data_IF_978208262621
#
_entry.id   IF_978208262621
#
_cell.length_a   1.000
_cell.length_b   1.000
_cell.length_c   1.000
_cell.angle_alpha   90.00
_cell.angle_beta   90.00
_cell.angle_gamma   90.00
#
_symmetry.space_group_name_H-M   'P 1'
#
loop_
_entity.id
_entity.type
_entity.pdbx_description
1 polymer ?
#
# COMPACT_ATOMS: atom_id res chain seq x y z
N UNK A 1 22.09 3.15 -6.74
CA UNK A 1 21.13 3.82 -5.52
C UNK A 1 20.70 4.87 -5.93
N UNK A 2 19.24 4.88 -5.64
CA UNK A 2 18.28 5.99 -6.22
C UNK A 2 18.99 7.12 -4.56
N UNK A 3 18.45 8.27 -5.19
CA UNK A 3 18.83 9.31 -4.30
C UNK A 3 17.52 9.26 -3.37
N UNK A 4 17.71 9.40 -1.69
CA UNK A 4 16.76 9.73 -1.04
C UNK A 4 16.08 10.90 -0.99
N UNK A 5 15.11 11.67 -1.02
CA UNK A 5 14.46 12.39 -0.94
C UNK A 5 14.17 12.50 0.61
N UNK A 6 13.51 14.18 0.65
CA UNK A 6 13.46 14.30 1.75
C UNK A 6 11.92 14.34 2.26
N UNK A 7 10.76 14.71 1.38
CA UNK A 7 9.69 13.68 1.54
C UNK A 7 8.84 14.03 0.28
N UNK A 8 8.99 12.42 0.27
CA UNK A 8 8.71 11.94 -1.66
C UNK A 8 7.99 10.50 -1.35
N UNK A 9 7.23 10.04 -2.32
CA UNK A 9 6.48 8.42 -2.54
C UNK A 9 7.04 8.42 -4.15
N UNK A 10 7.04 7.22 -4.05
CA UNK A 10 7.28 6.29 -6.08
C UNK A 10 6.65 5.13 -5.96
N UNK A 11 6.15 4.80 -6.92
CA UNK A 11 5.69 3.84 -7.60
C UNK A 11 6.48 2.77 -7.78
N UNK A 12 6.74 1.45 -7.70
CA UNK A 12 7.91 0.89 -8.61
C UNK A 12 7.42 -0.09 -9.58
N UNK A 13 5.76 -0.18 -9.37
CA UNK A 13 5.13 -1.42 -9.94
C UNK A 13 4.35 -2.34 -9.29
N UNK A 14 3.30 -2.80 -9.38
CA UNK A 14 2.17 -3.67 -8.61
C UNK A 14 1.82 -2.98 -7.32
N UNK A 15 2.38 -3.22 -6.10
CA UNK A 15 1.73 -2.16 -4.98
C UNK A 15 2.82 -1.80 -4.38
N UNK A 16 4.22 -2.33 -4.84
CA UNK A 16 5.48 -1.93 -4.37
C UNK A 16 5.54 -0.19 -4.42
N UNK A 17 5.37 0.54 -3.27
CA UNK A 17 5.40 2.04 -3.23
C UNK A 17 6.98 2.22 -2.14
N UNK A 18 7.81 3.05 -2.34
CA UNK A 18 8.91 3.88 -2.13
C UNK A 18 8.74 4.91 -1.34
N UNK A 19 8.38 5.02 -0.04
CA UNK A 19 7.97 6.46 0.84
C UNK A 19 9.53 7.11 1.37
N UNK A 20 9.61 8.26 0.73
CA UNK A 20 11.43 8.58 1.80
C UNK A 20 10.39 9.66 2.95
N UNK A 21 10.47 9.98 3.77
CA UNK A 21 10.07 11.09 5.24
C UNK A 21 10.95 10.98 6.15
N UNK A 22 10.63 12.23 6.41
CA UNK A 22 11.94 13.10 7.08
C UNK A 22 13.09 12.27 7.20
N UNK A 23 13.85 11.99 6.27
CA UNK A 23 15.76 10.84 6.28
C UNK A 23 14.84 9.18 6.40
N UNK A 24 14.01 9.14 6.81
CA UNK A 24 13.69 7.62 6.59
C UNK A 24 13.27 6.74 5.13
N UNK A 25 13.80 5.80 4.83
CA UNK A 25 13.59 5.01 3.67
C UNK A 25 12.06 3.72 3.98
N UNK A 26 11.39 4.26 3.52
CA UNK A 26 10.12 3.35 3.69
C UNK A 26 9.53 2.29 2.31
N UNK A 27 9.90 0.65 2.42
CA UNK A 27 9.15 0.26 1.45
C UNK A 27 7.78 -0.52 1.68
N UNK A 28 7.19 -0.29 0.90
CA UNK A 28 5.62 -0.87 0.95
C UNK A 28 5.20 -2.07 0.25
N UNK A 29 4.73 -3.33 0.42
CA UNK A 29 4.39 -4.21 0.05
C UNK A 29 5.13 -5.02 -1.09
N UNK A 30 6.57 -5.36 -0.50
CA UNK A 30 7.62 -5.56 -1.44
C UNK A 30 7.78 -6.74 -2.58
N UNK A 31 7.88 -6.65 -3.78
CA UNK A 31 7.54 -7.24 -5.17
C UNK A 31 9.09 -6.98 -5.64
N UNK A 32 9.91 -8.14 -6.06
CA UNK A 32 10.75 -8.15 -6.53
C UNK A 32 11.37 -8.88 -7.20
N UNK A 33 10.27 -9.78 -7.82
CA UNK A 33 11.13 -11.17 -7.97
C UNK A 33 11.17 -10.93 -9.55
N UNK A 34 11.47 -11.35 -10.53
CA UNK A 34 10.76 -11.21 -12.03
C UNK A 34 10.13 -11.87 -12.42
N UNK A 35 9.34 -11.52 -13.11
CA UNK A 35 8.11 -11.78 -14.05
C UNK A 35 7.69 -13.06 -14.38
N UNK A 36 6.80 -13.65 -14.18
CA UNK A 36 6.55 -15.36 -14.20
C UNK A 36 5.58 -15.58 -13.42
N UNK A 37 5.33 -16.78 -13.37
CA UNK A 37 4.47 -17.59 -12.28
C UNK A 37 4.51 -17.75 -10.46
N UNK A 38 3.79 -16.78 -9.81
CA UNK A 38 4.61 -17.06 -8.98
C UNK A 38 3.35 -17.74 -7.80
N UNK A 39 2.92 -19.39 -8.06
CA UNK A 39 1.71 -20.16 -7.04
C UNK A 39 0.55 -19.94 -8.29
N UNK A 40 -0.39 -19.56 -7.48
CA UNK A 40 -1.70 -19.34 -8.33
C UNK A 40 -1.80 -18.05 -8.90
N UNK A 41 -1.01 -16.80 -9.16
CA UNK A 41 -0.97 -15.26 -9.39
C UNK A 41 0.41 -15.31 -10.53
N UNK A 42 0.16 -14.31 -11.83
CA UNK A 42 1.48 -14.52 -12.84
C UNK A 42 1.89 -13.57 -12.68
N UNK A 43 2.69 -12.81 -12.55
CA UNK A 43 4.12 -11.40 -12.52
C UNK A 43 3.78 -10.69 -14.16
N UNK A 44 3.92 -10.34 -14.33
CA UNK A 44 4.09 -9.58 -15.75
C UNK A 44 5.00 -8.27 -16.26
N UNK A 45 5.55 -7.61 -15.19
CA UNK A 45 6.33 -6.73 -14.84
C UNK A 45 7.04 -6.80 -13.69
N UNK A 46 8.43 -6.73 -13.92
CA UNK A 46 8.63 -6.24 -12.50
C UNK A 46 9.37 -4.51 -12.14
N UNK A 47 9.61 -4.52 -10.84
CA UNK A 47 10.04 -3.26 -10.84
C UNK A 47 10.36 -2.31 -11.19
N UNK A 48 9.90 -1.02 -11.33
CA UNK A 48 10.85 -0.21 -12.10
C UNK A 48 12.27 -0.13 -10.99
N UNK A 49 12.84 -0.45 -10.27
CA UNK A 49 14.16 0.18 -9.64
C UNK A 49 14.15 -1.48 -9.24
N UNK A 50 15.10 -2.23 -8.74
CA UNK A 50 15.94 -3.45 -8.42
C UNK A 50 16.09 -3.06 -6.72
N UNK A 51 16.12 -4.16 -5.72
CA UNK A 51 16.48 -4.04 -4.39
C UNK A 51 17.59 -3.54 -4.28
N UNK A 52 18.73 -4.03 -4.82
CA UNK A 52 19.83 -3.17 -4.75
C UNK A 52 20.21 -2.10 -5.01
N UNK A 53 19.13 -1.42 -6.07
CA UNK A 53 19.30 -0.14 -6.08
C UNK A 53 19.04 1.20 -5.35
N UNK A 54 17.84 0.55 -4.65
CA UNK A 54 16.96 1.33 -3.13
C UNK A 54 17.79 2.10 -2.04
N UNK A 55 18.84 1.20 -1.63
CA UNK A 55 20.14 1.72 -1.06
C UNK A 55 19.27 1.00 0.41
N UNK A 56 19.85 1.23 1.56
CA UNK A 56 19.47 1.14 2.88
C UNK A 56 17.90 1.44 3.11
N UNK A 57 17.54 0.32 3.91
CA UNK A 57 15.74 0.79 3.69
C UNK A 57 15.57 0.87 5.26
N UNK A 58 14.98 1.57 6.02
CA UNK A 58 14.81 1.69 7.50
C UNK A 58 13.53 1.04 7.81
N UNK A 59 12.82 0.79 7.19
CA UNK A 59 11.15 0.49 7.52
C UNK A 59 10.89 -0.25 6.17
N UNK A 60 10.00 -1.32 6.63
CA UNK A 60 9.15 -2.54 5.76
C UNK A 60 7.43 -2.08 6.12
N UNK A 61 6.74 -1.89 5.35
CA UNK A 61 4.87 -2.01 5.86
C UNK A 61 4.98 -3.13 4.84
N UNK A 62 4.07 -4.07 5.56
CA UNK A 62 3.68 -5.39 4.79
C UNK A 62 2.36 -5.79 5.36
N UNK A 63 1.34 -5.19 4.05
CA UNK A 63 0.07 -5.06 4.44
C UNK A 63 -0.27 -6.62 5.05
N UNK A 64 -0.12 -7.49 4.30
CA UNK A 64 -0.36 -9.10 4.37
C UNK A 64 0.28 -9.75 3.69
N UNK A 65 1.23 -10.90 4.25
CA UNK A 65 2.31 -11.71 3.79
C UNK A 65 1.67 -13.09 3.16
N UNK A 66 0.25 -13.42 2.92
CA UNK A 66 -0.70 -14.09 2.44
C UNK A 66 -0.26 -14.51 1.06
N UNK A 67 0.11 -12.98 0.01
CA UNK A 67 -0.05 -12.84 -1.58
C UNK A 67 1.40 -12.92 -1.95
N UNK A 68 1.89 -13.36 -2.94
CA UNK A 68 2.36 -12.89 -3.54
C UNK A 68 2.69 -11.74 -4.38
N UNK A 69 1.59 -10.84 -4.66
CA UNK A 69 1.47 -10.06 -5.38
C UNK A 69 1.88 -8.57 -3.94
N UNK A 70 1.61 -8.88 -2.80
CA UNK A 70 1.81 -7.94 -1.76
C UNK A 70 3.33 -8.25 -0.81
N UNK A 71 3.59 -9.47 -1.03
CA UNK A 71 4.94 -10.37 -0.69
C UNK A 71 5.70 -11.13 -1.13
N UNK A 72 6.55 -11.13 -2.31
CA UNK A 72 7.13 -12.41 -3.09
C UNK A 72 8.34 -12.25 -2.39
N UNK A 73 9.09 -13.62 -3.13
CA UNK A 73 10.01 -14.22 -2.49
C UNK A 73 11.49 -13.31 -2.59
N UNK A 74 11.51 -12.42 -2.95
CA UNK A 74 12.92 -11.26 -3.44
C UNK A 74 12.45 -10.07 -2.11
N UNK A 75 11.09 -9.73 -1.92
CA UNK A 75 10.32 -8.77 -1.10
C UNK A 75 10.23 -9.27 0.33
N UNK A 76 10.15 -10.34 0.09
CA UNK A 76 10.40 -11.09 1.92
C UNK A 76 11.95 -11.11 2.68
N UNK A 77 12.45 -11.48 1.45
CA UNK A 77 14.51 -11.51 1.83
C UNK A 77 14.69 -9.70 1.95
N UNK A 78 14.08 -8.75 1.24
CA UNK A 78 14.12 -7.32 1.58
C UNK A 78 13.64 -6.94 2.92
N UNK A 79 12.46 -7.66 3.15
CA UNK A 79 11.76 -6.95 4.65
C UNK A 79 12.89 -7.68 5.83
N UNK A 80 12.67 -9.07 5.46
CA UNK A 80 13.60 -9.41 7.14
C UNK A 80 15.14 -8.96 6.84
N UNK A 81 15.62 -8.21 5.88
CA UNK A 81 16.50 -7.40 5.77
C UNK A 81 16.58 -5.72 6.67
N UNK A 82 15.98 -5.99 6.76
CA UNK A 82 15.28 -4.16 7.23
C UNK A 82 15.51 -4.29 9.03
N UNK A 83 15.78 -3.21 9.31
CA UNK A 83 15.66 -3.09 10.70
C UNK A 83 14.57 -3.00 11.44
N UNK A 84 13.37 -2.87 10.84
CA UNK A 84 12.06 -3.24 11.07
C UNK A 84 11.11 -3.66 10.24
N UNK A 85 10.09 -4.49 10.34
CA UNK A 85 8.73 -4.47 9.47
C UNK A 85 7.80 -4.19 10.77
N UNK A 86 6.95 -3.70 10.12
CA UNK A 86 5.24 -3.38 10.76
C UNK A 86 4.64 -4.73 9.42
N UNK A 87 3.57 -4.86 10.27
CA UNK A 87 2.80 -5.88 9.66
C UNK A 87 1.18 -6.57 10.46
N UNK A 88 0.67 -7.08 10.04
CA UNK A 88 -0.02 -7.77 10.53
C UNK A 88 -0.01 -8.57 11.87
N UNK A 89 -0.67 -8.87 12.64
CA UNK A 89 -0.43 -9.48 14.08
C UNK A 89 -0.29 -11.22 13.12
N UNK A 90 -1.04 -11.46 12.43
CA UNK A 90 -0.55 -12.87 11.97
C UNK A 90 0.58 -12.63 11.06
N UNK A 91 0.60 -12.11 10.13
CA UNK A 91 2.03 -12.19 9.86
C UNK A 91 2.82 -12.19 10.16
N UNK A 92 3.03 -11.04 11.11
CA UNK A 92 4.52 -10.76 12.15
C UNK A 92 4.38 -12.63 13.03
N UNK A 93 3.88 -13.12 12.99
CA UNK A 93 4.08 -14.97 13.89
C UNK A 93 4.48 -15.52 12.19
N UNK A 94 4.16 -15.51 11.40
CA UNK A 94 4.47 -15.99 10.33
C UNK A 94 6.11 -15.65 9.78
N UNK A 95 6.16 -14.05 9.34
CA UNK A 95 7.70 -13.64 9.26
C UNK A 95 8.55 -13.58 10.48
N UNK A 96 8.64 -13.90 11.57
CA UNK A 96 9.25 -13.60 12.52
C UNK A 96 10.25 -12.41 12.75
N UNK A 97 10.84 -12.28 13.24
CA UNK A 97 12.03 -11.20 14.07
C UNK A 97 12.23 -10.67 12.33
N UNK A 98 12.34 -9.54 12.02
CA UNK A 98 12.11 -8.55 12.97
C UNK A 98 10.74 -8.00 12.55
N UNK A 99 9.65 -8.76 12.76
CA UNK A 99 8.45 -8.19 12.15
C UNK A 99 7.84 -7.85 13.16
N UNK A 100 6.87 -6.80 13.38
CA UNK A 100 6.54 -6.63 14.77
C UNK A 100 4.59 -6.40 14.05
N UNK A 101 3.87 -7.35 14.81
CA UNK A 101 2.23 -7.21 14.01
C UNK A 101 1.66 -6.20 15.11
N UNK A 102 1.06 -5.18 14.38
CA UNK A 102 0.03 -3.99 15.22
C UNK A 102 -1.50 -4.36 15.00
N UNK A 103 -1.89 -4.13 16.42
CA UNK A 103 -3.18 -4.04 16.08
C UNK A 103 -3.93 -2.91 15.89
N UNK A 104 -5.12 -3.08 15.56
CA UNK A 104 -6.02 -2.13 14.89
C UNK A 104 -5.99 -0.79 15.99
N UNK A 105 -5.37 0.32 14.81
CA UNK A 105 -5.66 1.59 15.35
C UNK A 105 -4.60 2.03 17.10
N UNK A 106 -3.46 1.38 16.88
CA UNK A 106 -2.27 1.27 17.65
C UNK A 106 -1.22 1.75 16.72
N UNK A 107 -0.46 2.05 17.41
CA UNK A 107 0.90 2.93 16.54
C UNK A 107 2.39 2.47 17.19
N UNK A 108 3.47 2.14 16.24
CA UNK A 108 4.25 2.17 16.30
C UNK A 108 5.20 4.07 16.17
N UNK A 109 6.18 3.75 17.37
CA UNK A 109 6.86 5.45 16.40
C UNK A 109 8.45 4.67 16.15
N UNK A 110 8.82 5.04 15.02
CA UNK A 110 10.62 5.65 14.64
C UNK A 110 11.28 6.39 14.78
N UNK A 111 12.30 6.75 15.37
CA UNK A 111 13.56 7.77 15.38
C UNK A 111 13.71 7.88 14.28
N UNK A 112 13.69 9.21 13.86
CA UNK A 112 14.40 10.02 12.79
C UNK A 112 15.75 10.29 12.84
N UNK A 113 16.06 10.27 11.84
CA UNK A 113 17.90 11.35 11.84
C UNK A 113 17.90 12.57 12.31
N UNK A 114 17.06 13.34 12.01
CA UNK A 114 16.69 14.69 12.28
C UNK A 114 16.18 14.74 13.59
N UNK A 115 16.24 13.70 14.74
CA UNK A 115 16.16 14.04 15.97
C UNK A 115 14.19 13.79 16.24
N UNK A 116 13.49 14.10 15.13
CA UNK A 116 12.26 13.81 14.96
C UNK A 116 11.72 12.10 14.90
N UNK A 117 10.28 12.15 15.25
CA UNK A 117 9.81 10.97 15.35
C UNK A 117 8.70 10.50 13.80
N UNK A 118 8.86 9.44 13.27
CA UNK A 118 8.00 8.51 12.45
C UNK A 118 6.63 8.05 13.10
N UNK A 119 5.49 8.15 12.95
CA UNK A 119 4.24 7.77 13.86
C UNK A 119 3.76 6.68 12.86
N UNK A 120 3.94 5.37 13.09
CA UNK A 120 3.09 4.56 11.95
C UNK A 120 2.16 3.46 12.96
N UNK A 121 0.82 4.34 12.29
CA UNK A 121 -0.74 3.44 12.94
C UNK A 121 -1.07 3.00 12.06
N UNK A 122 -1.64 1.55 12.43
CA UNK A 122 -2.16 0.33 11.50
C UNK A 122 -3.28 1.05 11.83
N UNK A 123 -4.54 0.38 10.59
CA UNK A 123 -5.48 0.94 10.19
C UNK A 123 -6.56 -0.04 9.63
N UNK A 124 -7.93 -0.32 9.56
CA UNK A 124 -8.49 -1.27 8.93
C UNK A 124 -8.57 -1.30 7.59
N UNK A 125 -8.26 -2.71 7.07
CA UNK A 125 -8.72 -2.96 5.47
C UNK A 125 -9.45 -4.00 5.35
N UNK A 126 -10.21 -4.40 3.80
CA UNK A 126 -10.81 -5.25 3.93
C UNK A 126 -10.77 -5.55 2.40
N UNK A 127 -9.71 -6.99 2.33
CA UNK A 127 -9.55 -7.83 1.19
C UNK A 127 -10.64 -8.69 0.57
N UNK A 128 -11.82 -7.67 -0.23
CA UNK A 128 -12.90 -8.41 -0.42
C UNK A 128 -13.91 -7.88 -0.49
N UNK A 129 -15.33 -8.09 -0.97
CA UNK A 129 -16.30 -7.98 -0.88
C UNK A 129 -16.62 -7.65 0.53
N UNK A 130 -17.55 -6.35 1.22
CA UNK A 130 -17.58 -6.09 2.83
C UNK A 130 -19.20 -7.02 3.00
N UNK A 131 -19.65 -7.97 2.26
CA UNK A 131 -20.90 -8.90 2.36
C UNK A 131 -20.49 -10.11 2.17
N UNK A 132 -19.21 -10.77 2.14
CA UNK A 132 -18.50 -11.69 1.95
C UNK A 132 -18.60 -12.25 3.48
N UNK A 133 -18.76 -13.74 3.36
CA UNK A 133 -18.55 -14.37 4.34
C UNK A 133 -16.79 -14.33 5.02
N UNK A 134 -16.69 -14.54 6.54
CA UNK A 134 -16.01 -14.00 6.94
C UNK A 134 -15.29 -15.51 7.75
N UNK A 135 -14.07 -15.73 7.91
CA UNK A 135 -13.10 -16.41 8.52
C UNK A 135 -13.70 -16.48 10.06
N UNK A 136 -13.23 -17.52 10.29
CA UNK A 136 -13.04 -17.75 12.24
C UNK A 136 -12.66 -16.65 13.04
N UNK A 137 -11.62 -15.82 12.40
CA UNK A 137 -11.37 -14.65 12.68
C UNK A 137 -11.51 -13.72 12.62
N UNK A 138 -12.95 -13.26 11.88
CA UNK A 138 -13.55 -12.36 11.16
C UNK A 138 -13.10 -11.49 10.12
N UNK A 139 -12.35 -12.23 9.40
CA UNK A 139 -11.64 -11.21 7.92
C UNK A 139 -12.19 -11.70 6.88
N UNK A 140 -12.42 -11.26 5.64
CA UNK A 140 -13.11 -11.59 4.40
C UNK A 140 -11.45 -11.63 3.66
N UNK A 141 -11.39 -13.02 3.36
CA UNK A 141 -10.06 -13.57 2.45
C UNK A 141 -8.83 -14.04 3.46
N UNK A 142 -8.23 -12.61 4.15
CA UNK A 142 -7.45 -12.67 4.90
C UNK A 142 -7.22 -11.62 5.99
N UNK A 143 -6.41 -11.51 7.08
CA UNK A 143 -6.10 -10.96 7.71
C UNK A 143 -5.14 -9.62 6.96
N UNK A 144 -5.39 -8.07 6.66
CA UNK A 144 -5.05 -7.48 6.20
C UNK A 144 -5.18 -5.81 6.96
N UNK A 145 -4.04 -4.85 7.15
CA UNK A 145 -3.86 -3.69 7.49
C UNK A 145 -3.76 -2.53 6.34
N UNK A 146 -4.24 -1.44 6.32
CA UNK A 146 -3.53 -0.28 5.85
C UNK A 146 -2.48 0.44 6.87
N UNK A 147 -1.94 1.54 6.57
CA UNK A 147 -1.22 2.25 7.84
C UNK A 147 -0.88 3.99 7.20
N UNK A 148 -1.08 4.25 8.58
CA UNK A 148 -1.34 5.88 8.81
C UNK A 148 0.59 6.77 9.25
N UNK A 149 1.21 7.07 7.82
CA UNK A 149 2.16 7.65 8.48
C UNK A 149 2.02 9.02 8.74
N UNK A 150 2.44 9.79 10.22
CA UNK A 150 2.56 10.76 10.44
C UNK A 150 3.63 11.27 11.27
N UNK A 151 4.07 12.49 11.36
CA UNK A 151 4.76 12.73 12.57
C UNK A 151 5.03 14.69 12.39
N UNK A 152 6.04 15.19 13.50
CA UNK A 152 6.17 16.62 13.58
C UNK A 152 6.59 16.73 12.50
N UNK A 153 5.70 18.10 11.55
CA UNK A 153 6.51 18.38 10.05
C UNK A 153 6.89 17.63 8.62
N UNK A 154 6.05 16.16 9.25
CA UNK A 154 6.00 15.61 7.77
C UNK A 154 4.17 15.69 7.21
N UNK A 155 4.02 15.39 6.07
CA UNK A 155 2.52 14.79 5.89
C UNK A 155 1.97 13.71 6.30
N UNK A 156 0.72 13.77 6.48
CA UNK A 156 -0.05 12.68 7.04
C UNK A 156 -0.45 11.63 5.61
N UNK A 157 0.25 10.46 5.67
CA UNK A 157 0.08 9.73 4.39
C UNK A 157 -0.48 8.54 4.83
N UNK A 158 -1.42 7.84 4.05
CA UNK A 158 -2.08 6.88 4.36
C UNK A 158 -1.84 5.68 2.92
N UNK A 159 -0.87 4.77 3.65
CA UNK A 159 -1.38 3.64 2.52
C UNK A 159 -2.29 2.42 3.15
N UNK A 160 -3.07 2.06 1.99
CA UNK A 160 -4.30 1.32 2.02
C UNK A 160 -4.16 0.05 2.19
N UNK A 161 -3.11 -0.52 1.58
CA UNK A 161 -2.54 -2.13 1.61
C UNK A 161 -4.31 -2.51 0.63
N UNK A 162 -4.20 -4.12 0.75
CA UNK A 162 -5.45 -4.33 -0.31
C UNK A 162 -6.78 -4.38 0.46
N UNK A 163 -7.59 -2.79 0.05
CA UNK A 163 -9.10 -2.56 0.78
C UNK A 163 -9.69 -2.58 -0.17
N UNK A 164 -10.74 -3.25 -0.11
CA UNK A 164 -12.14 -2.86 -1.23
C UNK A 164 -13.10 -2.35 -0.51
N UNK A 165 -12.75 -1.74 0.44
CA UNK A 165 -14.62 -1.23 1.18
C UNK A 165 -14.10 0.32 1.07
N UNK A 166 -15.28 0.93 0.80
CA UNK A 166 -15.49 2.26 0.83
C UNK A 166 -15.72 2.63 2.67
N UNK A 167 -16.64 1.66 3.18
CA UNK A 167 -16.72 1.88 4.66
C UNK A 167 -15.43 1.96 5.42
N UNK A 168 -14.75 1.74 5.16
CA UNK A 168 -13.27 1.35 6.01
C UNK A 168 -12.84 2.56 5.68
N UNK A 169 -12.51 3.11 4.18
CA UNK A 169 -11.90 4.54 3.87
C UNK A 169 -12.71 5.68 4.94
N UNK A 170 -14.22 5.56 4.59
CA UNK A 170 -14.42 6.82 5.36
C UNK A 170 -14.65 6.82 7.13
N UNK A 171 -14.49 5.29 7.37
CA UNK A 171 -13.84 5.44 9.20
C UNK A 171 -12.53 6.10 9.19
N UNK A 172 -11.66 5.70 8.12
CA UNK A 172 -10.09 5.86 8.53
C UNK A 172 -10.03 8.18 8.26
N UNK A 173 -10.70 8.30 7.40
CA UNK A 173 -11.05 9.91 7.14
C UNK A 173 -11.96 10.18 8.42
N UNK A 174 -12.85 9.67 8.80
CA UNK A 174 -13.17 10.48 9.97
C UNK A 174 -12.56 10.41 11.43
N UNK A 175 -11.39 9.43 11.07
CA UNK A 175 -10.25 9.40 12.44
C UNK A 175 -9.54 9.99 12.13
N UNK A 176 -9.11 10.26 11.16
CA UNK A 176 -7.52 10.85 10.61
C UNK A 176 -7.98 12.30 9.93
N UNK A 177 -8.16 12.88 10.17
CA UNK A 177 -8.74 13.99 9.74
C UNK A 177 -7.43 14.83 9.50
N UNK A 178 -7.46 15.27 7.93
CA UNK A 178 -6.50 16.07 7.44
C UNK A 178 -4.99 14.82 6.78
N UNK A 179 -5.89 14.13 5.85
CA UNK A 179 -4.79 13.17 5.27
C UNK A 179 -3.88 13.71 4.23
N UNK A 180 -2.93 13.75 3.81
CA UNK A 180 -2.33 14.82 2.76
C UNK A 180 -2.41 14.22 1.48
N UNK A 181 -1.78 13.02 1.69
CA UNK A 181 -1.17 11.92 0.34
C UNK A 181 -1.94 10.21 0.73
N UNK A 182 -3.02 9.95 -0.59
CA UNK A 182 -2.82 8.44 0.19
C UNK A 182 -2.25 7.51 -1.34
N UNK A 183 -1.13 6.44 -1.12
CA UNK A 183 -1.08 5.20 -2.09
C UNK A 183 -2.53 4.59 -1.78
N UNK A 184 -3.00 4.23 -2.84
CA UNK A 184 -4.06 3.15 -2.99
C UNK A 184 -4.22 2.51 -3.98
N UNK A 185 -4.35 1.20 -3.56
CA UNK A 185 -4.53 -0.40 -4.23
C UNK A 185 -5.73 0.12 -4.62
N UNK A 186 -5.61 0.15 -6.40
CA UNK A 186 -6.94 0.41 -6.83
C UNK A 186 -7.10 -0.23 -8.55
N UNK A 187 -6.38 -1.64 -8.40
CA UNK A 187 -6.28 -2.32 -9.18
C UNK A 187 -7.41 -3.23 -9.48
N UNK A 188 -8.48 -3.02 -8.75
CA UNK A 188 -9.64 -4.19 -8.92
C UNK A 188 -9.24 -6.12 -8.87
N UNK A 189 -8.30 -6.39 -8.20
CA UNK A 189 -7.92 -7.60 -7.98
C UNK A 189 -8.61 -8.38 -8.04
N UNK A 190 -8.82 -9.90 -9.14
CA UNK A 190 -9.76 -10.86 -8.93
C UNK A 190 -9.18 -12.18 -9.31
N UNK A 191 -9.71 -12.99 -8.47
CA UNK A 191 -9.07 -13.95 -8.49
C UNK A 191 -10.97 -15.13 -8.96
N UNK A 192 -10.61 -15.63 -9.88
CA UNK A 192 -11.79 -16.08 -10.57
C UNK A 192 -12.19 -17.32 -9.99
N UNK A 193 -11.91 -18.07 -9.23
CA UNK A 193 -12.42 -19.24 -8.11
C UNK A 193 -12.53 -18.34 -6.59
N UNK A 194 -12.44 -17.59 -6.59
CA UNK A 194 -12.66 -16.72 -4.61
C UNK A 194 -13.92 -15.40 -5.44
N UNK A 195 -14.91 -15.68 -4.35
CA UNK A 195 -15.68 -14.45 -4.18
C UNK A 195 -16.88 -14.28 -5.00
N UNK A 196 -16.60 -15.07 -6.02
CA UNK A 196 -17.83 -14.85 -7.66
C UNK A 196 -16.84 -14.12 -8.61
N UNK A 197 -15.81 -13.87 -8.49
CA UNK A 197 -14.89 -13.25 -9.59
C UNK A 197 -14.98 -11.29 -8.58
N UNK A 198 -15.25 -11.81 -7.63
CA UNK A 198 -15.77 -9.67 -6.93
C UNK A 198 -14.40 -9.49 -7.08
N UNK A 199 -14.19 -8.02 -6.97
CA UNK A 199 -12.78 -7.44 -6.30
C UNK A 199 -12.65 -7.19 -4.90
N UNK A 200 -11.40 -7.73 -4.64
CA UNK A 200 -10.69 -8.05 -3.77
C UNK A 200 -9.86 -6.93 -3.60
N UNK A 201 -9.96 -5.70 -4.42
CA UNK A 201 -9.20 -4.41 -3.91
C UNK A 201 -10.35 -3.36 -4.41
N UNK A 202 -10.01 -1.98 -4.25
CA UNK A 202 -11.09 -1.44 -4.84
C UNK A 202 -10.72 -0.87 -6.64
N UNK A 203 -11.57 -1.05 -7.06
CA UNK A 203 -11.84 -0.79 -8.50
C UNK A 203 -11.68 1.10 -8.55
N UNK A 204 -11.66 1.37 -10.09
CA UNK A 204 -10.82 2.86 -10.15
C UNK A 204 -12.58 3.57 -9.97
N UNK A 205 -13.81 3.13 -10.33
CA UNK A 205 -14.94 3.78 -9.64
C UNK A 205 -14.39 4.28 -8.04
N UNK A 206 -14.48 3.24 -7.38
CA UNK A 206 -14.86 3.35 -6.02
C UNK A 206 -13.06 4.03 -5.52
N UNK A 207 -12.14 3.89 -6.12
CA UNK A 207 -10.75 4.69 -6.07
C UNK A 207 -11.19 6.36 -5.80
N UNK A 208 -11.87 6.27 -7.33
CA UNK A 208 -12.27 8.06 -6.65
C UNK A 208 -13.26 7.83 -6.46
N UNK A 209 -14.47 7.15 -5.43
CA UNK A 209 -14.75 7.75 -4.42
C UNK A 209 -14.25 7.67 -3.03
N UNK A 210 -13.67 6.63 -2.86
CA UNK A 210 -12.13 7.03 -2.02
C UNK A 210 -11.62 8.04 -1.59
N UNK A 211 -11.35 8.75 -3.27
CA UNK A 211 -10.56 10.30 -3.05
C UNK A 211 -11.72 11.32 -2.73
N UNK A 212 -12.72 10.52 -2.92
CA UNK A 212 -13.80 12.15 -3.05
C UNK A 212 -13.91 12.71 -0.90
N UNK A 213 -14.11 11.06 -0.80
CA UNK A 213 -13.99 10.76 0.96
C UNK A 213 -13.26 11.58 2.17
N UNK A 214 -11.70 11.48 1.06
CA UNK A 214 -10.28 11.48 1.25
C UNK A 214 -10.17 13.31 1.32
N UNK A 215 -10.98 14.01 1.03
CA UNK A 215 -11.02 15.17 0.89
C UNK A 215 -10.23 16.23 -0.01
N UNK A 216 -9.00 16.36 0.30
CA UNK A 216 -8.16 17.01 -0.49
C UNK A 216 -6.64 16.51 -0.87
N UNK A 217 -6.85 14.95 -0.24
CA UNK A 217 -5.33 14.28 -0.31
C UNK A 217 -5.30 14.11 -1.47
N UNK A 218 -3.64 13.95 -1.89
CA UNK A 218 -3.39 13.39 -3.08
C UNK A 218 -3.15 11.89 -3.23
N UNK A 219 -3.86 11.76 -4.12
CA UNK A 219 -3.98 10.27 -4.62
C UNK A 219 -3.22 9.48 -5.59
N UNK A 220 -1.95 8.77 -5.10
CA UNK A 220 -1.09 7.67 -5.97
C UNK A 220 -1.46 6.40 -5.68
N UNK A 221 -2.05 6.15 -7.33
CA UNK A 221 -2.52 4.50 -7.36
C UNK A 221 -1.44 3.91 -7.08
N UNK A 222 -1.48 2.37 -7.13
CA UNK A 222 -0.90 1.40 -6.76
C UNK A 222 -1.55 0.43 -6.81
N UNK A 223 -0.51 -0.93 -7.58
CA UNK A 223 -1.75 -2.13 -7.37
C UNK A 223 -2.60 -2.29 -8.65
N UNK A 224 -2.10 -1.49 -9.74
CA UNK A 224 -3.11 -1.77 -10.99
C UNK A 224 -1.84 -2.14 -12.02
N UNK A 225 -1.00 -2.61 -12.31
CA UNK A 225 -0.36 -3.48 -12.72
C UNK A 225 0.69 -4.34 -12.45
N UNK A 226 1.43 -4.82 -13.36
CA UNK A 226 2.52 -5.77 -13.12
C UNK A 226 2.21 -6.73 -12.88
N UNK A 227 0.78 -7.42 -12.76
CA UNK A 227 0.07 -8.82 -12.18
C UNK A 227 -1.45 -8.84 -13.01
N UNK A 228 -1.45 -10.36 -13.71
CA UNK A 228 -2.60 -10.33 -14.48
C UNK A 228 -4.02 -9.97 -14.54
N UNK A 229 -4.30 -11.06 -12.40
CA UNK A 229 -4.91 -10.74 -11.90
C UNK A 229 -5.53 -9.56 -11.29
N UNK A 230 -4.98 -8.10 -12.00
CA UNK A 230 -5.41 -6.69 -12.11
C UNK A 230 -6.51 -6.69 -12.98
N UNK A 231 -7.79 -6.49 -12.93
CA UNK A 231 -8.57 -6.33 -14.14
C UNK A 231 -8.80 -5.20 -14.36
N UNK A 232 -8.08 -3.96 -13.63
CA UNK A 232 -8.57 -2.42 -14.14
C UNK A 232 -7.26 -1.93 -13.80
N UNK A 233 -7.14 -0.57 -14.80
CA UNK A 233 -5.25 -0.10 -14.97
C UNK A 233 -5.49 1.15 -15.15
N UNK A 234 -4.49 1.82 -15.43
CA UNK A 234 -4.09 3.33 -15.48
C UNK A 234 -5.18 4.15 -16.67
N UNK A 235 -5.80 3.48 -17.66
CA UNK A 235 -6.68 3.81 -17.99
C UNK A 235 -8.29 4.06 -17.68
N UNK A 236 -8.61 2.99 -16.88
CA UNK A 236 -9.57 2.91 -15.98
C UNK A 236 -9.78 3.80 -14.71
N UNK A 237 -8.24 4.07 -14.09
CA UNK A 237 -8.09 5.05 -12.82
C UNK A 237 -8.16 6.25 -13.53
N UNK A 238 -7.69 7.18 -15.09
CA UNK A 238 -8.18 8.16 -16.25
C UNK A 238 -9.24 8.34 -15.86
N UNK A 239 -10.08 7.62 -16.58
CA UNK A 239 -11.38 7.59 -16.88
C UNK A 239 -12.31 8.21 -15.37
N UNK A 240 -11.96 7.08 -14.66
CA UNK A 240 -12.98 7.13 -13.19
C UNK A 240 -12.85 8.52 -12.22
N UNK A 241 -11.47 9.13 -12.41
CA UNK A 241 -11.14 10.26 -11.71
C UNK A 241 -11.83 11.50 -12.56
N UNK A 242 -11.50 11.01 -13.80
CA UNK A 242 -12.34 12.50 -14.73
C UNK A 242 -13.65 12.67 -14.31
N UNK A 243 -14.35 11.34 -14.72
CA UNK A 243 -15.84 11.21 -14.57
C UNK A 243 -16.22 11.99 -13.21
N UNK A 244 -15.49 11.83 -12.15
CA UNK A 244 -15.42 11.99 -10.89
C UNK A 244 -15.68 13.92 -10.56
N UNK A 245 -14.73 14.57 -11.25
CA UNK A 245 -13.90 15.61 -11.31
C UNK A 245 -12.70 15.72 -10.85
N UNK A 246 -12.01 14.67 -10.32
CA UNK A 246 -10.93 14.50 -9.48
C UNK A 246 -9.25 14.35 -9.72
N UNK A 247 -9.71 15.08 -11.20
CA UNK A 247 -8.04 14.11 -12.22
C UNK A 247 -6.93 15.23 -11.64
N UNK A 248 -7.41 16.59 -11.04
CA UNK A 248 -6.63 16.99 -10.72
C UNK A 248 -5.80 16.52 -9.39
N UNK A 249 -5.85 15.39 -8.77
CA UNK A 249 -5.88 14.84 -7.10
C UNK A 249 -4.79 13.51 -7.81
N UNK A 250 -5.43 13.02 -9.11
CA UNK A 250 -4.37 11.80 -9.13
C UNK A 250 -3.19 11.92 -9.82
N UNK A 251 -2.22 11.41 -9.02
CA UNK A 251 -0.74 11.44 -9.38
C UNK A 251 -0.20 10.18 -10.06
N UNK A 252 -0.59 9.85 -11.25
CA UNK A 252 -0.85 8.97 -12.11
C UNK A 252 0.96 9.37 -13.26
N UNK A 253 2.25 8.87 -12.36
CA UNK A 253 3.74 9.05 -13.08
C UNK A 253 4.16 8.06 -13.39
N UNK A 254 4.88 7.83 -14.52
CA UNK A 254 5.87 6.46 -14.64
C UNK A 254 6.50 6.31 -13.41
N UNK A 255 6.65 4.52 -13.00
CA UNK A 255 7.16 3.94 -12.53
C UNK A 255 9.04 4.51 -11.68
N UNK A 256 8.87 4.80 -10.89
CA UNK A 256 10.28 5.05 -10.23
C UNK A 256 10.41 6.39 -10.36
N UNK A 257 9.50 7.48 -10.74
CA UNK A 257 9.53 8.76 -10.70
C UNK A 257 9.20 9.58 -9.61
N UNK A 258 9.63 10.03 -9.07
CA UNK A 258 8.97 10.49 -7.45
C UNK A 258 7.88 11.79 -7.64
N UNK A 259 7.08 11.60 -6.74
CA UNK A 259 6.20 12.38 -6.16
C UNK A 259 6.36 13.16 -5.56
N UNK A 260 6.75 14.57 -4.68
CA UNK A 260 6.57 15.04 -3.65
C UNK A 260 5.66 15.24 -3.00
N UNK A 261 5.73 15.28 -1.60
CA UNK A 261 4.48 15.06 -0.20
C UNK A 261 4.90 16.41 0.15
N UNK A 262 3.49 17.00 0.87
CA UNK A 262 4.05 18.42 1.69
C UNK A 262 2.95 18.05 2.35
N UNK A 263 3.03 18.76 3.64
CA UNK A 263 2.03 18.83 4.60
C UNK A 263 1.02 19.94 4.39
#
# INVERSE_FOLDING_TARGET
MIARQECAATVLGGPTTVLDLGGLRIVSDPTFDDPGPHGYLTKTAGPAVTEDQLGPVDLVLVSHDNHPDNLDDRGRALALAAPLVLTTRSGAGRLGAPATGLPLWTSHTVPRPDGGELIVTAVPAVHGPEDAERDADGFVNCEVIGFILSGPGLPVVYVSGDNASIGTVAEIARRTPSIDAVVLHAGAARVPARFRNRALSLDSIRAAAAAAILGLAEIIPAHYDGWTHFSEGRDDLVRAFDDAGLTARLRLVDHGTWIPLRP
#
